data_IF_380300457695
#
_entry.id   IF_380300457695
#
_cell.length_a   1.000
_cell.length_b   1.000
_cell.length_c   1.000
_cell.angle_alpha   90.00
_cell.angle_beta   90.00
_cell.angle_gamma   90.00
#
_symmetry.space_group_name_H-M   'P 1'
#
loop_
_entity.id
_entity.type
_entity.pdbx_description
1 polymer ?
#
# COMPACT_ATOMS: atom_id res chain seq x y z
N UNK A 1 -4.39 9.56 5.94
CA UNK A 1 -5.03 9.41 7.35
C UNK A 1 -4.56 8.54 8.47
N UNK A 2 -4.12 9.35 9.26
CA UNK A 2 -3.57 8.29 10.42
C UNK A 2 -4.19 7.15 11.04
N UNK A 3 -3.36 5.95 10.91
CA UNK A 3 -3.38 4.90 11.53
C UNK A 3 -4.78 5.08 12.59
N UNK A 4 -5.97 4.38 13.20
CA UNK A 4 -6.67 4.32 13.98
C UNK A 4 -7.02 5.66 14.33
N UNK A 5 -6.78 6.75 13.72
CA UNK A 5 -7.32 8.32 14.00
C UNK A 5 -8.27 8.85 12.65
N UNK A 6 -8.00 8.22 11.93
CA UNK A 6 -8.63 8.87 10.49
C UNK A 6 -8.37 9.93 9.97
N UNK A 7 -9.10 11.06 9.50
CA UNK A 7 -8.78 12.42 9.01
C UNK A 7 -8.44 13.25 10.16
N UNK A 8 -7.38 13.41 10.54
CA UNK A 8 -7.26 14.22 11.46
C UNK A 8 -7.03 16.02 11.41
N UNK A 9 -7.13 15.91 9.76
CA UNK A 9 -6.19 17.27 8.99
C UNK A 9 -5.22 17.48 9.11
N UNK A 10 -4.17 18.37 8.01
CA UNK A 10 -2.61 19.03 7.96
C UNK A 10 -2.39 19.03 8.96
N UNK A 11 -3.15 19.81 10.01
CA UNK A 11 -2.18 20.78 11.05
C UNK A 11 -2.06 19.71 12.46
N UNK A 12 -3.32 18.95 12.52
CA UNK A 12 -2.75 17.88 13.74
C UNK A 12 -1.97 16.81 13.13
N UNK A 13 -1.69 16.77 12.36
CA UNK A 13 -0.84 15.43 11.68
C UNK A 13 0.73 15.51 11.72
N UNK A 14 1.01 17.24 11.54
CA UNK A 14 2.96 17.56 11.95
C UNK A 14 3.00 16.70 12.71
N UNK A 15 3.06 16.38 13.94
CA UNK A 15 3.85 15.81 15.05
C UNK A 15 4.46 14.25 14.52
N UNK A 16 3.25 13.54 14.07
CA UNK A 16 3.32 12.58 13.13
C UNK A 16 4.36 12.92 12.10
N UNK A 17 3.90 13.42 11.31
CA UNK A 17 5.12 13.69 10.41
C UNK A 17 6.61 14.06 10.83
N UNK A 18 6.59 14.76 11.45
CA UNK A 18 7.77 15.68 12.63
C UNK A 18 8.75 13.72 12.91
N UNK A 19 8.14 13.20 13.40
CA UNK A 19 8.63 12.04 13.97
C UNK A 19 8.74 11.17 12.97
N UNK A 20 7.98 11.32 12.03
CA UNK A 20 8.83 10.14 10.49
C UNK A 20 10.24 11.07 9.80
N UNK A 21 9.89 12.14 9.73
CA UNK A 21 11.50 13.07 9.60
C UNK A 21 12.72 13.02 10.42
N UNK A 22 12.28 13.17 11.73
CA UNK A 22 13.44 12.26 12.63
C UNK A 22 13.60 10.96 12.11
N UNK A 23 12.95 9.72 11.86
CA UNK A 23 13.38 8.40 11.84
C UNK A 23 14.25 8.32 10.41
N UNK A 24 13.93 9.40 9.43
CA UNK A 24 14.49 9.46 8.51
C UNK A 24 16.38 9.91 8.61
N UNK A 25 15.99 10.83 9.62
CA UNK A 25 17.98 11.37 9.96
C UNK A 25 18.04 10.09 10.70
N UNK A 26 18.04 9.67 11.52
CA UNK A 26 18.37 8.76 12.42
C UNK A 26 18.87 7.38 11.35
N UNK A 27 17.75 6.91 11.02
CA UNK A 27 18.27 5.66 10.56
C UNK A 27 18.97 5.49 8.46
N UNK A 28 18.40 6.99 8.03
CA UNK A 28 18.91 7.35 6.27
C UNK A 28 19.96 8.09 6.70
N UNK A 29 20.13 9.44 7.90
CA UNK A 29 21.06 10.15 7.34
C UNK A 29 20.63 11.30 6.72
N UNK A 30 19.34 10.92 6.30
CA UNK A 30 18.21 12.02 5.03
C UNK A 30 17.94 13.20 5.40
N UNK A 31 18.26 13.89 5.22
CA UNK A 31 17.24 15.28 6.04
C UNK A 31 16.25 15.52 5.26
N UNK A 32 14.83 15.81 6.17
CA UNK A 32 14.21 15.59 5.56
C UNK A 32 12.51 16.07 6.42
N UNK A 33 11.49 17.24 5.65
CA UNK A 33 10.75 18.40 6.57
C UNK A 33 9.27 17.80 5.95
N UNK A 34 8.61 17.97 7.12
CA UNK A 34 7.02 17.23 6.84
C UNK A 34 6.90 18.75 5.78
N UNK A 35 5.69 18.59 4.96
CA UNK A 35 4.95 19.01 3.98
C UNK A 35 2.94 18.43 4.22
N UNK A 36 2.59 18.79 5.72
CA UNK A 36 1.24 18.74 5.72
C UNK A 36 0.53 19.90 5.45
N UNK A 37 -0.71 19.24 4.14
CA UNK A 37 -1.35 19.62 3.22
C UNK A 37 -2.59 19.96 4.07
N UNK A 38 -3.66 21.04 3.79
CA UNK A 38 -5.15 21.53 4.45
C UNK A 38 -6.24 20.99 3.60
N UNK A 39 -5.49 20.09 2.13
CA UNK A 39 -6.36 19.50 1.19
C UNK A 39 -6.49 18.04 1.14
N UNK A 40 -7.63 17.59 0.19
CA UNK A 40 -8.00 16.47 0.18
C UNK A 40 -8.21 16.12 -1.75
N UNK A 41 -8.31 17.00 -2.28
CA UNK A 41 -8.33 17.11 -3.46
C UNK A 41 -7.02 16.40 -4.44
N UNK A 42 -6.99 15.67 -5.35
CA UNK A 42 -6.07 14.94 -6.12
C UNK A 42 -5.09 15.86 -6.65
N UNK A 43 -5.57 16.70 -7.54
CA UNK A 43 -4.64 17.65 -8.27
C UNK A 43 -4.23 18.44 -7.77
N UNK A 44 -5.15 19.12 -6.90
CA UNK A 44 -4.35 20.09 -5.84
C UNK A 44 -3.21 20.07 -5.01
N UNK A 45 -3.19 18.10 -4.88
CA UNK A 45 -1.66 17.66 -4.24
C UNK A 45 -1.13 17.48 -4.97
N UNK A 46 -1.49 17.04 -6.37
CA UNK A 46 -0.30 17.03 -7.46
C UNK A 46 0.58 18.08 -8.16
N UNK A 47 -0.51 19.54 -7.95
CA UNK A 47 0.07 20.89 -8.24
C UNK A 47 1.05 21.01 -7.60
N UNK A 48 0.81 21.54 -6.10
CA UNK A 48 1.39 21.83 -4.68
C UNK A 48 3.14 20.69 -5.04
N UNK A 49 2.99 19.83 -4.69
CA UNK A 49 3.96 18.73 -4.82
C UNK A 49 4.79 18.80 -6.19
N UNK A 50 4.44 19.18 -7.00
CA UNK A 50 5.10 19.34 -8.55
C UNK A 50 6.31 20.37 -8.33
N UNK A 51 5.51 21.51 -7.68
CA UNK A 51 5.67 23.20 -7.66
C UNK A 51 7.15 23.06 -6.64
N UNK A 52 7.01 22.68 -5.78
CA UNK A 52 8.02 22.24 -4.67
C UNK A 52 9.18 21.41 -5.08
N UNK A 53 8.87 20.23 -6.02
CA UNK A 53 9.72 19.07 -6.13
C UNK A 53 11.21 19.61 -6.68
N UNK A 54 11.02 20.75 -7.24
CA UNK A 54 12.66 21.05 -7.93
C UNK A 54 13.84 21.40 -7.11
N UNK A 55 12.96 21.50 -5.88
CA UNK A 55 14.01 21.75 -4.15
C UNK A 55 14.35 20.07 -3.68
N UNK A 56 13.33 19.42 -3.89
CA UNK A 56 13.28 18.11 -3.11
C UNK A 56 14.87 16.98 -3.95
N UNK A 57 15.17 16.38 -3.05
CA UNK A 57 16.15 14.61 -3.60
C UNK A 57 14.47 13.99 -3.90
N UNK A 58 13.86 13.88 -3.24
CA UNK A 58 12.47 12.41 -3.21
C UNK A 58 11.68 13.30 -2.71
N UNK A 59 10.39 12.50 -2.50
CA UNK A 59 9.01 12.70 -2.10
C UNK A 59 8.64 11.42 -1.18
N UNK A 60 8.43 11.49 -0.08
CA UNK A 60 7.55 9.99 0.83
C UNK A 60 6.40 10.90 0.82
N UNK A 61 5.21 10.33 0.35
CA UNK A 61 4.13 10.54 0.20
C UNK A 61 3.39 9.80 1.68
N UNK A 62 2.73 9.99 2.11
CA UNK A 62 2.32 9.46 4.12
C UNK A 62 0.76 9.67 3.93
N UNK A 63 0.14 8.67 4.71
CA UNK A 63 -1.60 8.90 5.63
C UNK A 63 -2.46 9.36 4.52
N UNK A 64 -1.70 9.57 3.27
CA UNK A 64 -2.65 9.56 2.33
C UNK A 64 -4.01 8.08 2.09
N UNK A 65 -5.00 8.05 2.21
CA UNK A 65 -6.22 7.13 1.97
C UNK A 65 -6.46 6.48 0.44
N UNK A 66 -6.41 5.43 -0.01
CA UNK A 66 -6.91 4.94 -0.81
C UNK A 66 -8.53 5.11 -1.05
N UNK A 67 -8.69 5.71 -2.63
CA UNK A 67 -7.99 5.47 -3.78
C UNK A 67 -6.60 6.43 -3.89
N UNK A 68 -7.25 7.40 -3.23
CA UNK A 68 -6.27 8.68 -3.45
C UNK A 68 -5.20 8.89 -4.06
N UNK A 69 -4.49 7.93 -2.51
CA UNK A 69 -2.95 7.81 -2.99
C UNK A 69 -2.64 7.18 -4.05
N UNK A 70 -3.75 6.02 -4.50
CA UNK A 70 -2.90 5.51 -5.84
C UNK A 70 -2.61 6.46 -6.89
N UNK A 71 -3.88 7.25 -6.93
CA UNK A 71 -4.04 8.35 -7.71
C UNK A 71 -3.08 9.57 -8.31
N UNK A 72 -2.50 9.97 -6.71
CA UNK A 72 -1.42 10.85 -6.57
C UNK A 72 -0.35 10.25 -6.94
N UNK A 73 0.34 9.08 -6.45
CA UNK A 73 1.38 8.86 -6.59
C UNK A 73 1.94 8.42 -8.39
N UNK A 74 1.03 7.73 -9.08
CA UNK A 74 0.81 8.03 -10.25
C UNK A 74 0.99 9.33 -11.04
N UNK A 75 0.08 10.03 -10.58
CA UNK A 75 0.74 11.17 -11.08
C UNK A 75 1.69 12.18 -11.20
N UNK A 76 2.21 12.03 -9.89
CA UNK A 76 3.44 12.78 -9.55
C UNK A 76 4.38 11.85 -10.17
N UNK A 77 4.96 10.79 -10.10
CA UNK A 77 5.74 9.86 -10.79
C UNK A 77 5.73 10.11 -12.28
N UNK A 78 4.65 10.67 -12.53
CA UNK A 78 4.41 10.95 -14.44
C UNK A 78 4.87 12.24 -14.64
N UNK A 79 4.63 13.02 -13.92
CA UNK A 79 5.32 14.76 -14.13
C UNK A 79 6.58 15.07 -13.03
N UNK A 80 7.57 14.55 -12.24
CA UNK A 80 8.30 14.77 -11.80
C UNK A 80 9.76 13.98 -11.99
N UNK A 81 10.98 14.16 -11.95
CA UNK A 81 11.90 13.54 -12.37
C UNK A 81 12.60 12.99 -11.25
N UNK A 82 12.42 12.66 -9.72
CA UNK A 82 12.79 12.79 -8.87
C UNK A 82 11.60 11.43 -8.07
N UNK A 83 11.98 10.48 -6.77
CA UNK A 83 11.53 9.30 -6.45
C UNK A 83 10.38 9.66 -5.88
N UNK A 84 9.30 9.42 -6.13
CA UNK A 84 7.89 9.58 -5.52
C UNK A 84 7.59 8.16 -5.03
N UNK A 85 7.50 7.98 -3.60
CA UNK A 85 6.59 6.61 -3.46
C UNK A 85 5.80 7.07 -1.90
N UNK A 86 4.70 6.07 -1.65
CA UNK A 86 4.01 6.12 -0.41
C UNK A 86 4.26 4.99 0.32
N UNK A 87 4.30 5.15 1.26
CA UNK A 87 5.37 4.47 2.33
C UNK A 87 4.23 3.45 2.73
N UNK A 88 2.59 3.97 3.37
CA UNK A 88 1.69 3.21 3.48
C UNK A 88 1.66 1.87 2.44
N UNK A 89 1.75 1.86 1.22
CA UNK A 89 1.65 0.86 0.44
C UNK A 89 3.12 0.08 0.09
N UNK A 90 3.94 1.02 -0.23
CA UNK A 90 5.55 0.35 -0.42
C UNK A 90 6.59 -0.15 0.30
N UNK A 91 6.55 0.84 1.58
CA UNK A 91 7.45 0.32 2.77
C UNK A 91 6.95 -0.52 3.62
N UNK A 92 5.07 -0.66 3.60
CA UNK A 92 4.39 -1.88 4.45
C UNK A 92 4.85 -3.04 3.62
N UNK A 93 4.51 -3.18 2.15
CA UNK A 93 5.27 -4.29 1.26
C UNK A 93 6.17 -4.84 1.29
N UNK A 94 7.52 -3.66 1.44
CA UNK A 94 8.31 -4.21 1.14
C UNK A 94 9.30 -5.35 3.02
N UNK A 95 8.43 -4.60 4.12
CA UNK A 95 8.84 -5.46 5.10
C UNK A 95 7.91 -6.63 5.73
N UNK A 96 6.75 -6.74 5.23
CA UNK A 96 6.17 -8.30 4.58
C UNK A 96 6.54 -9.24 3.85
N UNK A 97 7.00 -8.55 2.68
CA UNK A 97 7.85 -9.41 1.90
C UNK A 97 8.97 -10.34 2.61
N UNK A 98 10.04 -9.35 3.44
CA UNK A 98 11.30 -9.68 4.14
C UNK A 98 10.67 -10.83 5.03
N UNK A 99 9.52 -10.74 5.55
CA UNK A 99 9.25 -11.13 7.02
C UNK A 99 8.70 -13.02 6.14
N UNK A 100 8.08 -12.99 5.10
CA UNK A 100 7.63 -14.21 4.03
C UNK A 100 8.82 -14.60 3.73
N UNK A 101 9.77 -14.31 2.70
CA UNK A 101 10.94 -14.88 2.49
C UNK A 101 11.73 -15.45 3.71
N UNK A 102 11.45 -14.92 5.06
CA UNK A 102 12.39 -15.63 6.00
C UNK A 102 11.27 -16.59 6.45
N UNK A 103 10.14 -16.15 6.79
CA UNK A 103 9.11 -17.41 7.25
C UNK A 103 9.91 -18.48 6.42
N UNK A 104 9.47 -18.50 4.67
CA UNK A 104 10.06 -19.71 4.15
C UNK A 104 10.85 -20.36 4.07
N UNK A 105 12.02 -19.72 4.38
CA UNK A 105 13.58 -20.23 4.62
C UNK A 105 13.38 -21.17 6.11
N UNK A 106 12.82 -20.30 6.89
CA UNK A 106 12.72 -21.34 8.49
C UNK A 106 12.10 -22.28 8.34
N UNK A 107 10.52 -22.56 7.41
CA UNK A 107 10.15 -23.26 7.24
C UNK A 107 10.29 -24.35 6.45
N UNK A 108 11.61 -24.13 5.48
CA UNK A 108 11.78 -24.97 4.56
C UNK A 108 10.32 -25.16 3.17
N UNK A 109 9.94 -24.14 3.10
CA UNK A 109 8.84 -24.18 1.94
C UNK A 109 9.31 -23.05 0.72
N UNK A 110 9.20 -23.80 -0.59
CA UNK A 110 9.15 -22.60 -1.63
C UNK A 110 8.29 -22.16 -2.23
N UNK A 111 8.40 -20.63 -1.90
CA UNK A 111 7.49 -19.52 -1.81
C UNK A 111 6.97 -19.55 -3.28
N UNK A 112 6.87 -20.34 -4.08
CA UNK A 112 5.76 -20.52 -5.41
C UNK A 112 4.74 -21.81 -4.75
N UNK A 113 5.02 -22.08 -3.74
CA UNK A 113 3.68 -23.47 -3.58
C UNK A 113 3.46 -22.89 -1.88
N UNK A 114 3.57 -21.73 -1.73
CA UNK A 114 2.61 -21.19 -0.73
C UNK A 114 1.48 -20.36 -0.88
N UNK A 115 0.31 -20.57 -0.15
CA UNK A 115 -1.14 -19.69 -0.28
C UNK A 115 -0.86 -18.52 0.73
N UNK A 116 -1.29 -17.30 0.25
CA UNK A 116 -1.60 -15.97 0.52
C UNK A 116 -2.81 -15.55 0.89
N UNK A 117 -3.24 -15.41 2.28
CA UNK A 117 -4.44 -14.66 2.05
C UNK A 117 -4.38 -13.74 2.74
N UNK A 118 -4.70 -12.39 2.62
CA UNK A 118 -4.46 -11.06 2.47
C UNK A 118 -5.83 -9.95 2.92
N UNK A 119 -5.92 -9.91 4.30
CA UNK A 119 -7.13 -9.80 5.14
C UNK A 119 -7.04 -7.83 4.86
N UNK A 120 -7.28 -7.46 4.01
CA UNK A 120 -7.58 -5.93 3.73
C UNK A 120 -7.18 -5.25 2.40
N UNK A 121 -7.89 -5.41 1.49
CA UNK A 121 -7.57 -4.70 0.51
C UNK A 121 -7.57 -3.19 0.29
N UNK A 122 -7.17 -2.87 1.02
CA UNK A 122 -6.59 -1.26 1.33
C UNK A 122 -5.17 -0.82 0.55
N UNK A 123 -4.56 -0.10 0.45
CA UNK A 123 -3.12 0.12 -0.02
C UNK A 123 -2.42 -0.43 0.56
N UNK A 124 -2.29 -0.88 1.40
CA UNK A 124 -0.93 -1.67 2.29
C UNK A 124 -1.43 -3.05 1.31
N UNK A 125 -2.77 -3.40 1.44
CA UNK A 125 -2.82 -4.76 0.72
C UNK A 125 -2.78 -5.29 -0.53
N UNK A 126 -3.18 -3.71 -1.00
CA UNK A 126 -2.81 -4.07 -2.62
C UNK A 126 -1.41 -4.16 -2.98
N UNK A 127 -0.53 -3.73 -2.52
CA UNK A 127 0.81 -3.42 -2.76
C UNK A 127 1.36 -4.83 -2.19
N UNK A 128 0.96 -5.06 -1.23
CA UNK A 128 1.65 -6.50 -0.80
C UNK A 128 0.75 -7.51 -1.56
N UNK A 129 0.01 -7.93 -1.88
CA UNK A 129 -0.34 -8.65 -3.30
C UNK A 129 0.49 -8.96 -4.78
N UNK A 130 0.54 -7.77 -4.87
CA UNK A 130 1.56 -7.60 -6.11
C UNK A 130 3.05 -7.53 -5.84
N UNK A 131 3.42 -7.56 -4.93
CA UNK A 131 4.98 -7.89 -4.25
C UNK A 131 5.20 -9.41 -4.37
N UNK A 132 4.14 -9.80 -3.36
CA UNK A 132 4.18 -11.08 -3.07
C UNK A 132 4.51 -12.03 -4.18
N UNK A 133 3.53 -11.70 -5.54
CA UNK A 133 3.46 -12.13 -7.04
C UNK A 133 4.42 -12.33 -7.40
N UNK A 134 5.43 -10.80 -7.22
CA UNK A 134 6.96 -10.99 -7.72
C UNK A 134 7.88 -11.28 -7.37
N UNK A 135 7.35 -12.23 -5.91
CA UNK A 135 8.28 -13.05 -5.18
C UNK A 135 8.05 -14.48 -5.96
N UNK A 136 6.84 -14.98 -6.54
CA UNK A 136 6.52 -15.85 -7.36
C UNK A 136 5.29 -16.53 -6.32
N UNK A 137 4.93 -16.19 -5.60
CA UNK A 137 3.49 -16.72 -4.86
C UNK A 137 2.33 -16.60 -5.60
N UNK A 138 1.82 -18.10 -6.56
CA UNK A 138 0.76 -17.62 -7.41
C UNK A 138 -0.73 -17.90 -6.78
N UNK A 139 -0.67 -18.58 -5.19
CA UNK A 139 -2.02 -18.86 -4.86
C UNK A 139 -1.97 -16.84 -3.72
N UNK A 140 -2.77 -16.64 -4.30
CA UNK A 140 -3.19 -15.66 -3.79
C UNK A 140 -4.71 -14.89 -3.62
N UNK A 141 -5.18 -15.30 -2.36
CA UNK A 141 -6.59 -14.60 -1.90
C UNK A 141 -6.49 -13.16 -1.39
N UNK A 142 -7.24 -12.23 -1.67
CA UNK A 142 -7.50 -10.77 -1.09
C UNK A 142 -9.10 -11.11 -0.53
N UNK A 143 -8.82 -10.40 0.59
CA UNK A 143 -10.24 -10.27 1.08
C UNK A 143 -10.63 -8.26 1.97
N UNK A 144 -11.87 -8.30 1.76
CA UNK A 144 -12.54 -7.01 2.51
C UNK A 144 -13.20 -7.37 3.55
N UNK A 145 -13.38 -5.87 4.50
CA UNK A 145 -14.55 -6.68 5.12
C UNK A 145 -15.91 -7.00 4.68
N UNK A 146 -16.30 -7.09 2.97
CA UNK A 146 -17.38 -7.93 3.28
C UNK A 146 -17.47 -9.68 2.39
N UNK A 147 -15.57 -9.76 2.39
CA UNK A 147 -15.46 -11.25 2.38
C UNK A 147 -14.15 -11.03 1.06
N UNK A 148 -14.48 -12.41 0.63
CA UNK A 148 -13.13 -12.29 -0.81
C UNK A 148 -13.41 -11.65 -1.41
N UNK A 149 -12.45 -11.18 -2.07
CA UNK A 149 -12.30 -10.13 -3.59
C UNK A 149 -12.51 -11.19 -4.88
N UNK A 150 -13.74 -11.02 -5.19
CA UNK A 150 -14.66 -11.66 -7.18
C UNK A 150 -14.17 -10.52 -7.95
N UNK A 151 -13.74 -11.76 -8.89
CA UNK A 151 -14.45 -10.60 -10.10
C UNK A 151 -15.61 -10.30 -10.44
N UNK A 152 -16.57 -11.10 -9.75
CA UNK A 152 -18.34 -10.65 -10.08
C UNK A 152 -18.69 -9.59 -9.33
N UNK A 153 -18.03 -9.12 -8.24
CA UNK A 153 -18.23 -8.51 -6.96
C UNK A 153 -18.77 -6.80 -8.00
N UNK A 154 -19.82 -6.56 -8.02
CA UNK A 154 -20.69 -4.97 -8.02
C UNK A 154 -20.01 -3.72 -7.07
N UNK A 155 -19.52 -4.08 -5.98
CA UNK A 155 -19.57 -3.46 -4.84
C UNK A 155 -17.86 -2.80 -5.01
N UNK A 156 -17.03 -3.28 -5.75
CA UNK A 156 -16.06 -2.97 -5.72
C UNK A 156 -15.34 -2.04 -6.37
N UNK A 157 -14.09 -0.87 -5.79
CA UNK A 157 -13.84 -0.20 -6.71
C UNK A 157 -12.80 -0.44 -7.51
N UNK A 158 -12.26 0.51 -8.42
CA UNK A 158 -11.20 0.48 -9.26
C UNK A 158 -10.06 -0.39 -9.56
N UNK A 159 -9.48 0.08 -7.76
CA UNK A 159 -8.41 -0.79 -6.82
C UNK A 159 -8.49 -2.30 -6.92
N UNK A 160 -9.37 -2.19 -6.16
CA UNK A 160 -9.97 -3.53 -5.32
C UNK A 160 -10.04 -4.06 -7.01
N UNK A 161 -10.95 -4.06 -8.39
CA UNK A 161 -11.76 -4.78 -9.48
C UNK A 161 -10.01 -5.19 -9.93
N UNK A 162 -9.10 -4.15 -10.10
CA UNK A 162 -8.18 -4.70 -10.48
C UNK A 162 -7.04 -5.67 -9.94
N UNK A 163 -7.05 -5.76 -8.79
CA UNK A 163 -6.62 -6.50 -7.80
C UNK A 163 -7.55 -7.96 -7.89
N UNK A 164 -8.94 -7.81 -8.11
CA UNK A 164 -9.70 -9.29 -7.64
C UNK A 164 -9.19 -9.82 -9.42
N UNK A 165 -8.82 -9.02 -10.63
CA UNK A 165 -8.50 -9.69 -11.57
C UNK A 165 -7.06 -10.80 -11.46
N UNK A 166 -6.16 -10.41 -10.77
CA UNK A 166 -5.13 -10.98 -10.33
C UNK A 166 -4.62 -11.99 -9.41
N UNK A 167 -5.56 -11.95 -8.86
CA UNK A 167 -5.87 -12.84 -7.42
C UNK A 167 -6.93 -13.79 -7.58
N UNK A 168 -7.03 -14.79 -6.47
CA UNK A 168 -8.01 -15.78 -6.51
C UNK A 168 -8.22 -16.15 -7.73
N UNK A 169 -7.83 -17.03 -8.48
CA UNK A 169 -7.92 -17.49 -9.73
C UNK A 169 -8.78 -18.45 -9.66
N UNK A 170 -8.83 -19.03 -8.70
CA UNK A 170 -10.25 -20.02 -8.72
C UNK A 170 -11.48 -19.57 -8.59
N UNK A 171 -11.46 -18.13 -8.19
CA UNK A 171 -12.75 -17.87 -7.89
C UNK A 171 -13.62 -18.25 -6.80
N UNK A 172 -12.69 -18.62 -5.81
CA UNK A 172 -13.60 -18.60 -4.29
C UNK A 172 -14.25 -17.86 -3.82
N UNK A 173 -15.31 -17.69 -3.52
CA UNK A 173 -16.06 -16.99 -3.10
C UNK A 173 -16.31 -16.83 -1.07
N UNK A 174 -16.83 -16.14 -0.23
CA UNK A 174 -17.24 -16.28 1.18
C UNK A 174 -16.45 -15.30 1.95
N UNK A 175 -16.16 -15.90 3.49
CA UNK A 175 -15.57 -14.94 4.55
C UNK A 175 -14.13 -14.78 4.32
N UNK A 176 -13.50 -14.57 5.30
CA UNK A 176 -12.06 -14.64 5.58
C UNK A 176 -11.77 -15.96 6.00
N UNK A 177 -12.37 -16.76 6.84
CA UNK A 177 -12.51 -17.94 7.50
C UNK A 177 -12.54 -18.59 6.11
N UNK A 178 -13.23 -18.36 4.97
CA UNK A 178 -13.27 -19.60 3.54
C UNK A 178 -12.40 -19.43 3.14
N UNK A 179 -11.35 -18.12 3.02
CA UNK A 179 -10.50 -18.05 2.36
C UNK A 179 -8.74 -18.66 2.96
N UNK A 180 -9.39 -18.93 4.66
CA UNK A 180 -8.07 -19.37 4.98
C UNK A 180 -8.22 -21.00 5.04
N UNK A 181 -9.39 -21.91 4.21
CA UNK A 181 -9.57 -23.59 4.53
C UNK A 181 -8.89 -23.56 3.29
N UNK A 182 -8.02 -24.62 3.73
CA UNK A 182 -6.91 -25.44 2.66
C UNK A 182 -8.42 -26.71 1.94
N UNK A 183 -9.50 -26.85 2.38
CA UNK A 183 -10.13 -27.73 1.82
C UNK A 183 -11.26 -27.04 0.86
N UNK A 184 -10.06 -27.32 -0.55
CA UNK A 184 -10.82 -26.30 -1.66
C UNK A 184 -10.15 -27.14 -2.93
#
# INVERSE_FOLDING_TARGET
>A
AVLGLGNIGGLASIPVMDGKSLLFKEFAGIDAFPVCLETQDVDEIVNIVKNIAPTLGGINLEDISAPRCFQIEEKLQAQVDIPVFHDDQHGTAVVVSAAVINAAKLTKRELGSMKAVINGAGAAGTAIAKMLMNLGIKDIVACDSKGILTRDRGDLNEAKKRLAEVTNEEQISGSLTDARSEEH
#
